data_IF_593483640686
#
_entry.id   IF_593483640686
#
_cell.length_a   1.000
_cell.length_b   1.000
_cell.length_c   1.000
_cell.angle_alpha   90.00
_cell.angle_beta   90.00
_cell.angle_gamma   90.00
#
_symmetry.space_group_name_H-M   'P 1'
#
loop_
_entity.id
_entity.type
_entity.pdbx_description
1 polymer ?
#
# COMPACT_ATOMS: atom_id res chain seq x y z
N UNK A 1 -21.04 -81.04 18.88
CA UNK A 1 -21.65 -80.48 17.78
C UNK A 1 -21.35 -78.91 17.27
N UNK A 2 -21.78 -78.50 16.53
CA UNK A 2 -21.73 -77.27 15.85
C UNK A 2 -20.53 -75.95 16.20
N UNK A 3 -19.71 -76.44 15.43
CA UNK A 3 -18.51 -74.92 15.39
C UNK A 3 -19.60 -74.01 14.21
N UNK A 4 -19.43 -72.77 15.06
CA UNK A 4 -20.24 -71.83 14.30
C UNK A 4 -19.10 -71.25 13.05
N UNK A 5 -19.27 -71.38 11.91
CA UNK A 5 -18.43 -71.40 10.75
C UNK A 5 -18.81 -69.52 11.34
N UNK A 6 -17.19 -69.36 10.79
CA UNK A 6 -17.27 -68.04 11.27
C UNK A 6 -17.60 -67.20 10.03
N UNK A 7 -18.79 -66.56 9.14
CA UNK A 7 -19.42 -66.25 7.80
C UNK A 7 -18.38 -65.05 7.31
N UNK A 8 -17.52 -64.09 8.08
CA UNK A 8 -17.29 -63.05 7.41
C UNK A 8 -15.45 -63.22 6.91
N UNK A 9 -15.39 -64.00 6.93
CA UNK A 9 -13.16 -64.09 6.59
C UNK A 9 -13.49 -63.85 5.14
N UNK A 10 -12.40 -62.77 4.73
CA UNK A 10 -12.39 -62.32 3.02
C UNK A 10 -11.91 -63.99 2.00
N UNK A 11 -12.85 -64.57 1.39
CA UNK A 11 -11.92 -66.39 1.12
C UNK A 11 -10.98 -65.66 0.00
N UNK A 12 -11.34 -64.71 -0.98
CA UNK A 12 -10.18 -64.28 -2.18
C UNK A 12 -9.45 -63.08 -1.73
N UNK A 13 -8.11 -63.02 -2.91
CA UNK A 13 -7.46 -61.85 -2.46
C UNK A 13 -8.24 -60.48 -3.02
N UNK A 14 -9.01 -60.88 -4.12
CA UNK A 14 -9.79 -59.28 -4.22
C UNK A 14 -10.65 -59.22 -3.14
N UNK A 15 -11.23 -59.47 -2.59
CA UNK A 15 -12.09 -59.28 -1.19
C UNK A 15 -10.63 -58.86 -0.04
N UNK A 16 -10.12 -59.57 0.08
CA UNK A 16 -9.12 -59.21 0.90
C UNK A 16 -8.16 -57.11 0.94
N UNK A 17 -8.10 -57.60 -0.79
CA UNK A 17 -7.34 -56.08 -0.83
C UNK A 17 -8.78 -54.99 -1.05
N UNK A 18 -9.96 -55.51 -1.04
CA UNK A 18 -11.22 -54.11 -1.39
C UNK A 18 -11.42 -54.09 0.04
N UNK A 19 -11.51 -54.81 1.33
CA UNK A 19 -11.57 -54.67 2.41
C UNK A 19 -10.55 -53.62 3.11
N UNK A 20 -9.15 -54.19 2.90
CA UNK A 20 -8.51 -53.50 3.69
C UNK A 20 -8.32 -51.88 2.96
N UNK A 21 -8.65 -51.53 1.40
CA UNK A 21 -8.98 -50.44 0.95
C UNK A 21 -10.21 -49.44 1.46
N UNK A 22 -11.31 -49.89 1.81
CA UNK A 22 -11.90 -49.69 2.38
C UNK A 22 -12.22 -49.20 4.00
N UNK A 23 -11.73 -50.35 4.81
CA UNK A 23 -11.23 -49.77 6.09
C UNK A 23 -10.13 -48.46 6.07
N UNK A 24 -8.99 -48.23 5.03
CA UNK A 24 -7.88 -47.57 5.21
C UNK A 24 -8.55 -46.43 4.67
N UNK A 25 -9.44 -45.88 4.22
CA UNK A 25 -10.45 -44.70 3.42
C UNK A 25 -10.97 -44.44 4.96
N UNK A 26 -11.50 -45.31 5.74
CA UNK A 26 -12.59 -44.73 6.51
C UNK A 26 -11.85 -44.10 8.02
N UNK A 27 -10.45 -45.32 8.42
CA UNK A 27 -9.86 -44.57 9.20
C UNK A 27 -8.78 -43.70 9.13
N UNK A 28 -8.56 -43.43 7.99
CA UNK A 28 -7.82 -42.32 7.19
C UNK A 28 -8.45 -41.04 7.74
N UNK A 29 -9.86 -41.23 7.59
CA UNK A 29 -10.70 -39.92 7.58
C UNK A 29 -10.90 -40.08 9.43
N UNK A 30 -11.46 -40.67 10.33
CA UNK A 30 -10.78 -40.55 11.33
C UNK A 30 -9.85 -40.43 12.08
N UNK A 31 -8.57 -40.65 11.52
CA UNK A 31 -7.49 -40.04 11.80
C UNK A 31 -6.92 -38.88 11.97
N UNK A 32 -7.85 -38.16 10.55
CA UNK A 32 -7.69 -36.93 10.08
C UNK A 32 -8.20 -35.93 10.93
N UNK A 33 -9.33 -36.57 11.36
CA UNK A 33 -10.46 -35.71 12.22
C UNK A 33 -10.14 -35.53 13.68
N UNK A 34 -9.67 -36.63 13.97
CA UNK A 34 -9.52 -37.07 15.70
C UNK A 34 -8.07 -36.67 15.66
N UNK A 35 -6.85 -35.87 14.80
CA UNK A 35 -6.01 -35.71 14.58
C UNK A 35 -4.90 -36.57 15.46
N UNK A 36 -5.07 -37.97 15.26
CA UNK A 36 -4.66 -39.23 15.80
C UNK A 36 -4.22 -40.45 15.21
N UNK A 37 -3.46 -40.95 15.08
CA UNK A 37 -2.96 -41.75 14.02
C UNK A 37 -2.83 -43.27 14.99
N UNK A 38 -2.20 -43.17 15.99
CA UNK A 38 -1.88 -44.36 17.00
C UNK A 38 -3.18 -45.08 17.35
N UNK A 39 -3.36 -46.42 17.31
CA UNK A 39 -5.11 -47.01 17.42
C UNK A 39 -6.21 -46.56 16.91
N UNK A 40 -5.54 -45.97 15.54
CA UNK A 40 -7.05 -45.50 14.72
C UNK A 40 -6.78 -45.65 13.03
N UNK A 41 -5.33 -45.15 12.87
CA UNK A 41 -4.92 -45.67 10.69
C UNK A 41 -3.53 -46.76 11.18
N UNK A 42 -2.87 -47.47 11.86
CA UNK A 42 -1.88 -48.35 12.00
C UNK A 42 -2.15 -49.16 10.92
N UNK A 43 -1.28 -50.06 10.22
CA UNK A 43 -1.27 -51.04 9.33
C UNK A 43 -2.02 -52.50 9.98
N UNK A 44 -1.71 -52.35 11.87
CA UNK A 44 -2.08 -53.51 12.56
C UNK A 44 -3.54 -53.36 12.87
N UNK A 45 -3.93 -51.85 12.98
CA UNK A 45 -5.48 -51.57 12.96
C UNK A 45 -6.64 -52.32 11.62
N UNK A 46 -6.05 -51.65 10.39
CA UNK A 46 -6.38 -51.58 9.71
C UNK A 46 -6.41 -52.82 8.77
N UNK A 47 -5.34 -54.25 9.52
CA UNK A 47 -5.55 -55.61 8.87
C UNK A 47 -6.60 -56.44 10.10
N UNK A 48 -6.74 -55.83 11.38
CA UNK A 48 -7.76 -56.80 12.33
C UNK A 48 -8.63 -55.83 12.33
N UNK A 49 -9.32 -54.59 10.97
CA UNK A 49 -10.84 -54.12 11.54
C UNK A 49 -11.03 -55.13 10.17
N UNK A 50 -10.21 -55.40 9.17
CA UNK A 50 -10.58 -55.30 7.73
C UNK A 50 -10.43 -57.33 7.87
N UNK A 51 -10.50 -57.82 8.83
CA UNK A 51 -9.97 -59.35 9.40
C UNK A 51 -9.10 -59.65 8.33
N UNK A 52 -8.13 -59.33 8.05
CA UNK A 52 -6.99 -59.86 7.10
C UNK A 52 -5.96 -59.80 7.44
N UNK A 53 -5.02 -61.24 7.14
CA UNK A 53 -3.75 -60.97 8.24
C UNK A 53 -2.70 -60.35 7.54
N UNK A 54 -1.96 -59.64 8.43
CA UNK A 54 -0.83 -58.99 8.19
C UNK A 54 0.13 -59.59 6.86
N UNK A 55 0.21 -60.73 7.43
CA UNK A 55 0.99 -61.51 6.46
C UNK A 55 1.41 -61.21 5.01
N UNK A 56 0.03 -61.12 4.58
CA UNK A 56 -0.21 -61.20 3.43
C UNK A 56 0.40 -59.21 2.66
N UNK A 57 -0.12 -58.27 3.78
CA UNK A 57 0.61 -57.05 3.20
C UNK A 57 2.12 -56.68 3.66
N UNK A 58 2.65 -57.80 4.50
CA UNK A 58 4.46 -57.55 4.70
C UNK A 58 4.99 -59.04 3.22
N UNK A 59 4.00 -59.39 3.03
CA UNK A 59 4.93 -60.26 1.62
C UNK A 59 5.45 -61.49 2.19
N UNK A 60 4.78 -61.90 3.73
CA UNK A 60 4.89 -63.33 4.13
C UNK A 60 4.45 -64.56 3.57
N UNK A 61 3.36 -64.56 2.70
CA UNK A 61 2.38 -65.26 1.96
C UNK A 61 2.92 -65.19 0.44
N UNK A 62 3.05 -66.39 0.12
CA UNK A 62 2.93 -66.70 -1.38
C UNK A 62 1.94 -66.38 -2.47
N UNK A 63 2.03 -65.75 -2.83
CA UNK A 63 0.92 -64.88 -3.92
C UNK A 63 1.68 -65.03 -5.62
N UNK A 64 0.40 -65.03 -6.53
CA UNK A 64 0.70 -64.37 -8.13
C UNK A 64 1.14 -62.97 -7.80
N UNK A 65 2.44 -62.64 -8.67
CA UNK A 65 2.95 -61.83 -8.45
C UNK A 65 2.40 -60.52 -8.70
N UNK A 66 1.50 -60.48 -9.71
CA UNK A 66 -0.11 -58.96 -9.88
C UNK A 66 -0.47 -59.13 -8.56
N UNK A 67 -1.17 -59.74 -7.61
CA UNK A 67 -2.07 -59.49 -6.40
C UNK A 67 -0.63 -58.89 -5.37
N UNK A 68 0.54 -59.74 -5.34
CA UNK A 68 1.94 -59.13 -4.53
C UNK A 68 2.49 -58.22 -4.52
N UNK A 69 1.74 -57.38 -5.93
CA UNK A 69 2.21 -55.83 -6.05
C UNK A 69 1.02 -55.05 -5.73
N UNK A 70 0.12 -55.68 -5.56
CA UNK A 70 -1.26 -54.84 -4.93
C UNK A 70 -1.14 -54.89 -3.59
N UNK A 71 -0.83 -55.62 -2.77
CA UNK A 71 -0.58 -55.64 -1.58
C UNK A 71 0.68 -54.45 -0.80
N UNK A 72 1.75 -54.96 -1.72
CA UNK A 72 2.65 -54.15 -1.49
C UNK A 72 2.68 -52.24 -1.97
N UNK A 73 1.23 -52.42 -2.99
CA UNK A 73 1.06 -50.77 -3.09
C UNK A 73 0.26 -50.40 -1.85
N UNK A 74 -0.34 -51.07 -1.70
CA UNK A 74 -1.97 -51.01 -0.31
C UNK A 74 -0.33 -50.41 0.91
N UNK A 75 0.34 -51.44 1.15
CA UNK A 75 1.82 -51.09 2.39
C UNK A 75 2.22 -49.88 1.86
N UNK A 76 2.75 -49.25 0.89
CA UNK A 76 3.56 -48.26 0.81
C UNK A 76 2.34 -47.19 0.71
N UNK A 77 1.51 -46.87 0.30
CA UNK A 77 0.19 -45.68 0.34
C UNK A 77 0.08 -45.49 2.21
N UNK A 78 -0.02 -47.21 3.33
CA UNK A 78 -0.25 -46.48 4.83
C UNK A 78 0.90 -46.06 5.21
N UNK A 79 1.70 -46.67 4.72
CA UNK A 79 3.10 -45.88 5.21
C UNK A 79 3.22 -44.49 4.75
N UNK A 80 3.06 -44.01 3.81
CA UNK A 80 3.75 -42.89 3.42
C UNK A 80 2.33 -41.48 3.96
N UNK A 81 0.89 -42.12 3.91
CA UNK A 81 0.02 -41.70 4.85
C UNK A 81 0.72 -41.84 5.82
N UNK A 82 0.94 -42.54 7.04
CA UNK A 82 1.27 -42.63 7.93
C UNK A 82 2.23 -41.02 8.52
N UNK A 83 3.70 -41.23 7.41
CA UNK A 83 4.49 -40.57 7.08
C UNK A 83 4.14 -38.74 7.27
N UNK A 84 3.19 -38.97 5.80
CA UNK A 84 3.15 -37.24 6.03
C UNK A 84 1.79 -36.42 6.95
N UNK A 85 1.15 -37.91 7.66
CA UNK A 85 0.33 -37.22 8.74
C UNK A 85 1.07 -36.83 10.14
N UNK A 86 2.04 -37.24 10.40
CA UNK A 86 3.12 -37.01 11.46
C UNK A 86 3.78 -35.89 10.83
N UNK A 87 4.60 -36.07 9.64
CA UNK A 87 5.18 -34.64 9.16
C UNK A 87 4.18 -33.08 9.24
N UNK A 88 3.02 -33.93 8.55
CA UNK A 88 2.18 -32.15 8.57
C UNK A 88 1.88 -31.83 9.72
N UNK A 89 1.88 -32.80 10.86
CA UNK A 89 1.66 -32.45 12.83
C UNK A 89 2.19 -31.60 13.24
N UNK A 90 3.92 -32.40 12.67
CA UNK A 90 5.36 -31.36 13.51
C UNK A 90 4.94 -29.84 12.94
N UNK A 91 4.77 -29.97 11.78
CA UNK A 91 4.65 -28.52 11.08
C UNK A 91 3.71 -27.72 11.61
N UNK A 92 2.69 -27.96 11.79
CA UNK A 92 1.07 -27.62 11.98
C UNK A 92 1.34 -26.82 13.78
N UNK A 93 1.81 -27.54 14.99
CA UNK A 93 2.81 -27.35 15.59
C UNK A 93 4.14 -26.05 15.84
N UNK A 94 4.82 -26.50 15.22
CA UNK A 94 5.69 -25.42 14.53
C UNK A 94 5.12 -23.84 14.54
N UNK A 95 4.39 -23.93 13.40
CA UNK A 95 3.96 -22.47 13.13
C UNK A 95 2.90 -22.00 13.88
N UNK A 96 2.37 -23.39 15.02
CA UNK A 96 1.52 -22.39 16.13
C UNK A 96 2.40 -21.71 17.34
N UNK A 97 3.57 -22.46 17.36
CA UNK A 97 4.67 -21.68 18.45
C UNK A 97 4.87 -20.55 17.81
N UNK A 98 5.46 -20.17 16.50
CA UNK A 98 5.83 -19.45 15.64
C UNK A 98 4.96 -17.87 15.68
N UNK A 99 3.89 -18.39 15.47
CA UNK A 99 2.67 -17.32 15.28
C UNK A 99 2.25 -16.77 16.78
N UNK A 100 2.38 -17.68 17.90
CA UNK A 100 2.00 -17.97 19.14
C UNK A 100 3.27 -16.08 19.76
N UNK A 101 4.44 -16.43 19.12
CA UNK A 101 5.71 -15.94 19.61
C UNK A 101 5.68 -14.05 18.72
N UNK A 102 5.24 -14.42 17.37
CA UNK A 102 4.81 -12.89 16.71
C UNK A 102 3.71 -12.39 17.52
N UNK A 103 3.11 -13.26 17.89
CA UNK A 103 1.29 -12.26 18.32
C UNK A 103 2.25 -11.31 19.92
N UNK A 104 3.22 -12.28 20.63
CA UNK A 104 3.68 -11.38 21.76
C UNK A 104 4.83 -10.49 21.70
N UNK A 105 5.78 -10.35 20.55
CA UNK A 105 6.02 -9.70 20.08
C UNK A 105 5.91 -8.10 19.85
N UNK A 106 4.29 -8.44 18.82
CA UNK A 106 3.32 -7.08 18.38
C UNK A 106 2.94 -6.74 19.81
N UNK A 107 2.35 -7.62 20.84
CA UNK A 107 1.90 -7.02 21.92
C UNK A 107 3.20 -6.08 22.87
N UNK A 108 4.13 -6.47 22.58
CA UNK A 108 5.16 -5.70 23.12
C UNK A 108 5.56 -4.51 22.72
N UNK A 109 5.51 -4.79 21.20
CA UNK A 109 5.47 -3.50 20.08
C UNK A 109 4.79 -2.39 20.63
N UNK A 110 3.45 -2.90 20.69
CA UNK A 110 2.16 -2.01 21.02
C UNK A 110 2.14 -1.11 21.91
N UNK A 111 2.61 -1.83 23.03
CA UNK A 111 2.95 -1.02 24.27
C UNK A 111 4.21 -0.06 24.35
N UNK A 112 5.05 -0.52 23.52
CA UNK A 112 5.90 0.71 23.30
C UNK A 112 5.51 2.05 23.35
N UNK A 113 4.36 1.63 21.35
CA UNK A 113 3.94 2.71 20.93
C UNK A 113 3.26 3.68 21.51
N UNK A 114 2.37 2.98 22.63
CA UNK A 114 1.55 3.47 23.54
C UNK A 114 2.08 4.79 24.32
N UNK A 115 3.25 4.39 25.05
CA UNK A 115 4.34 4.98 25.96
C UNK A 115 4.44 6.44 24.86
N UNK A 116 5.30 6.22 23.92
CA UNK A 116 5.83 6.97 23.13
C UNK A 116 5.02 8.21 22.13
N UNK A 117 3.38 7.39 22.11
CA UNK A 117 2.32 8.41 22.18
C UNK A 117 2.07 9.43 23.44
N UNK A 118 1.60 8.60 24.36
CA UNK A 118 1.85 9.79 25.27
C UNK A 118 2.84 10.69 25.36
N UNK A 119 4.04 10.15 25.46
CA UNK A 119 5.02 11.37 25.64
C UNK A 119 4.97 12.20 24.80
N UNK A 120 5.17 11.64 23.10
CA UNK A 120 5.02 13.05 22.57
C UNK A 120 3.84 14.09 22.81
N UNK A 121 2.33 13.56 23.12
CA UNK A 121 1.22 14.42 23.32
C UNK A 121 1.68 15.22 24.43
N UNK A 122 2.52 14.61 25.32
CA UNK A 122 2.72 15.39 26.54
C UNK A 122 3.89 16.77 26.07
N UNK A 123 4.85 16.35 25.04
CA UNK A 123 6.20 16.89 24.47
C UNK A 123 5.13 18.57 23.49
N UNK A 124 4.23 17.87 23.14
CA UNK A 124 2.93 18.65 21.89
C UNK A 124 2.60 19.53 23.19
N UNK A 125 1.59 19.99 23.87
CA UNK A 125 1.08 20.83 24.63
C UNK A 125 2.00 21.59 25.37
N UNK A 126 3.47 21.12 25.43
CA UNK A 126 4.40 21.52 26.13
C UNK A 126 4.72 22.85 25.06
N UNK A 127 5.03 22.57 23.88
CA UNK A 127 5.37 23.10 22.80
C UNK A 127 4.19 23.98 22.51
N UNK A 128 2.70 23.97 22.80
CA UNK A 128 1.58 24.64 22.43
C UNK A 128 1.75 26.06 23.74
N UNK A 129 2.50 25.56 24.95
CA UNK A 129 2.35 26.65 26.25
C UNK A 129 3.16 27.32 25.81
N UNK A 130 4.58 27.30 25.10
CA UNK A 130 5.26 27.74 24.81
C UNK A 130 5.28 28.98 23.60
N UNK A 131 4.53 28.23 23.06
CA UNK A 131 4.03 29.12 22.02
C UNK A 131 2.93 30.80 22.15
N UNK A 132 1.66 29.96 22.98
CA UNK A 132 0.89 30.79 23.21
C UNK A 132 1.67 32.13 24.31
N UNK A 133 2.84 31.54 24.99
CA UNK A 133 3.62 32.58 26.28
C UNK A 133 4.06 33.79 25.32
N UNK A 134 4.74 33.22 24.18
CA UNK A 134 5.79 33.78 23.00
C UNK A 134 4.67 34.66 22.06
N UNK A 135 3.47 34.46 21.84
CA UNK A 135 2.55 35.17 21.29
C UNK A 135 1.98 36.34 22.17
N UNK A 136 1.99 36.12 22.94
CA UNK A 136 1.47 36.94 24.45
C UNK A 136 2.87 37.66 24.62
N UNK A 137 3.88 37.77 24.79
CA UNK A 137 4.82 38.46 25.13
C UNK A 137 4.88 39.39 23.67
N UNK A 138 4.75 38.95 22.20
CA UNK A 138 5.13 39.19 21.03
C UNK A 138 3.87 40.69 20.97
N UNK A 139 2.74 40.27 21.47
CA UNK A 139 1.59 41.08 21.30
C UNK A 139 1.77 42.11 21.96
N UNK A 140 2.16 42.37 23.16
CA UNK A 140 2.70 43.02 24.72
C UNK A 140 3.81 43.97 23.61
N UNK A 141 5.14 43.13 23.23
CA UNK A 141 5.87 44.48 22.88
C UNK A 141 5.76 45.52 21.46
N UNK A 142 4.53 44.80 20.53
CA UNK A 142 3.49 45.34 19.63
C UNK A 142 3.34 46.67 19.75
N UNK A 143 2.51 45.80 21.25
CA UNK A 143 1.69 47.13 21.76
C UNK A 143 2.76 48.42 22.35
N UNK A 144 3.83 47.81 22.88
CA UNK A 144 4.40 49.28 23.35
C UNK A 144 5.39 49.78 22.24
N UNK A 145 5.63 48.96 21.32
CA UNK A 145 6.11 49.55 19.93
C UNK A 145 5.68 50.97 19.38
N UNK A 146 3.81 50.36 19.11
CA UNK A 146 2.70 51.40 18.60
C UNK A 146 2.97 52.54 19.52
N UNK A 147 2.91 52.83 21.11
CA UNK A 147 2.81 53.74 21.81
C UNK A 147 4.26 54.61 21.67
N UNK A 148 5.39 53.80 21.64
CA UNK A 148 6.63 54.66 21.38
C UNK A 148 6.78 55.42 20.32
N UNK A 149 6.37 55.34 18.68
CA UNK A 149 6.47 56.06 17.70
C UNK A 149 7.74 55.47 16.70
N UNK A 150 8.37 53.87 17.49
CA UNK A 150 9.72 53.76 17.27
C UNK A 150 8.99 52.45 16.13
N UNK A 151 8.22 52.84 14.90
CA UNK A 151 8.20 52.35 13.84
C UNK A 151 8.51 53.15 12.97
N UNK A 152 9.21 53.39 11.89
CA UNK A 152 9.79 53.80 10.97
C UNK A 152 10.35 51.98 10.38
N UNK A 153 9.77 51.76 9.73
CA UNK A 153 10.29 50.74 8.26
C UNK A 153 10.57 49.23 9.68
N UNK A 154 9.19 48.44 9.56
CA UNK A 154 9.27 46.98 9.77
C UNK A 154 8.37 46.48 9.70
N UNK A 155 7.03 46.36 8.01
CA UNK A 155 6.10 45.92 7.93
C UNK A 155 6.01 44.67 8.37
N UNK A 156 5.80 44.35 9.89
CA UNK A 156 5.60 42.67 10.01
C UNK A 156 3.95 42.60 9.71
N UNK A 157 4.00 42.23 8.68
CA UNK A 157 2.44 41.80 8.12
C UNK A 157 1.74 41.12 8.81
N UNK A 158 0.52 41.03 9.30
CA UNK A 158 -0.36 39.94 10.22
C UNK A 158 -0.50 38.82 9.17
N UNK A 159 -0.87 37.77 10.22
CA UNK A 159 -1.14 36.23 9.56
C UNK A 159 -2.41 36.54 9.00
N UNK A 160 -2.71 37.42 8.62
CA UNK A 160 -4.42 38.19 7.91
C UNK A 160 -4.26 38.12 6.63
N UNK A 161 -3.03 38.14 5.70
CA UNK A 161 -2.77 37.96 4.60
C UNK A 161 -1.88 37.06 3.81
N UNK A 162 -1.93 36.17 4.05
CA UNK A 162 -1.71 34.78 3.67
C UNK A 162 -2.02 34.73 2.29
N UNK A 163 -1.41 35.21 0.85
CA UNK A 163 -1.50 35.21 -0.19
C UNK A 163 -1.51 33.32 -1.25
N UNK A 164 -2.58 33.26 -1.61
CA UNK A 164 -2.73 32.16 -2.45
C UNK A 164 -2.13 32.63 -3.75
N UNK A 165 -1.30 32.25 -4.93
CA UNK A 165 -1.07 32.42 -6.06
C UNK A 165 -1.10 30.92 -6.85
N UNK A 166 -1.92 30.98 -7.81
CA UNK A 166 -2.06 30.08 -8.88
C UNK A 166 -1.41 30.20 -10.25
N UNK A 167 -0.42 29.16 -10.35
CA UNK A 167 0.66 29.87 -12.23
C UNK A 167 -0.41 28.42 -12.50
N UNK A 168 -0.43 28.67 -14.40
CA UNK A 168 -1.10 27.41 -15.04
C UNK A 168 -0.53 27.72 -16.08
N UNK A 169 0.56 27.19 -16.80
CA UNK A 169 0.64 27.53 -18.19
C UNK A 169 -0.72 27.46 -18.76
N UNK A 170 -1.59 26.46 -18.84
CA UNK A 170 -2.31 25.93 -19.67
C UNK A 170 -3.61 27.32 -19.08
N UNK A 171 -3.54 27.97 -18.70
CA UNK A 171 -4.37 29.34 -18.61
C UNK A 171 -3.87 30.50 -19.73
N UNK A 172 -3.05 30.41 -20.59
CA UNK A 172 -2.75 31.09 -21.25
C UNK A 172 -2.89 30.73 -22.62
N UNK A 173 -3.22 29.40 -22.89
CA UNK A 173 -3.62 28.69 -23.75
C UNK A 173 -5.36 27.92 -24.25
N UNK A 174 -5.86 29.14 -23.49
CA UNK A 174 -7.64 29.30 -23.06
C UNK A 174 -7.71 30.31 -24.18
N UNK A 175 -8.26 30.13 -25.29
CA UNK A 175 -8.98 31.39 -26.09
C UNK A 175 -10.06 31.33 -26.51
N UNK A 176 -11.40 32.27 -26.36
CA UNK A 176 -12.59 32.49 -26.96
C UNK A 176 -13.74 30.72 -26.85
N UNK A 177 -12.41 30.22 -25.34
CA UNK A 177 -13.61 28.73 -24.60
C UNK A 177 -12.83 27.16 -25.93
N UNK A 178 -11.63 27.99 -26.76
CA UNK A 178 -10.63 27.06 -27.48
C UNK A 178 -9.67 26.49 -26.69
N UNK A 179 -9.29 25.48 -26.68
CA UNK A 179 -7.85 25.02 -26.08
C UNK A 179 -7.01 24.66 -27.14
N UNK A 180 -6.19 25.50 -27.48
CA UNK A 180 -5.12 25.95 -28.70
C UNK A 180 -3.88 25.22 -28.18
N UNK A 181 -3.80 24.15 -28.23
CA UNK A 181 -2.45 23.14 -27.34
C UNK A 181 -1.64 22.70 -28.86
N UNK A 182 -2.57 22.73 -30.25
CA UNK A 182 -1.25 22.42 -30.97
C UNK A 182 -0.53 23.27 -31.64
N UNK A 183 -0.51 24.89 -31.29
CA UNK A 183 0.19 26.07 -31.30
C UNK A 183 1.47 26.14 -30.65
N UNK A 184 2.31 25.39 -30.99
CA UNK A 184 3.74 25.10 -30.56
C UNK A 184 4.32 26.76 -30.00
N UNK A 185 4.17 27.35 -30.80
CA UNK A 185 4.72 28.79 -30.38
C UNK A 185 3.95 29.09 -29.01
N UNK A 186 2.33 29.33 -29.25
CA UNK A 186 1.59 29.39 -28.20
C UNK A 186 2.04 28.60 -27.10
N UNK A 187 2.50 27.61 -27.07
CA UNK A 187 2.71 27.02 -25.88
C UNK A 187 3.62 27.24 -25.35
N UNK A 188 5.54 27.56 -25.96
CA UNK A 188 6.37 28.22 -25.41
C UNK A 188 5.97 29.50 -25.18
N UNK A 189 5.36 30.15 -25.64
CA UNK A 189 5.12 31.57 -24.93
C UNK A 189 4.34 31.23 -23.64
N UNK A 190 3.26 30.77 -23.32
CA UNK A 190 2.23 30.40 -21.98
C UNK A 190 3.52 29.72 -21.18
N UNK A 191 4.35 28.88 -21.16
CA UNK A 191 5.67 28.53 -20.69
C UNK A 191 6.29 29.71 -19.97
N UNK A 192 6.93 30.32 -21.27
CA UNK A 192 7.50 31.73 -20.78
C UNK A 192 7.45 33.04 -20.12
N UNK A 193 5.59 32.80 -20.05
CA UNK A 193 5.24 33.76 -19.48
C UNK A 193 4.96 33.31 -17.87
N UNK A 194 4.50 31.93 -17.62
CA UNK A 194 4.15 31.42 -16.36
C UNK A 194 6.04 31.19 -16.04
N UNK A 195 6.57 30.87 -16.47
CA UNK A 195 8.03 30.90 -15.69
C UNK A 195 8.42 32.01 -15.16
N UNK A 196 8.22 33.27 -15.98
CA UNK A 196 8.62 34.79 -15.61
C UNK A 196 7.92 35.15 -14.49
N UNK A 197 6.34 34.67 -14.52
CA UNK A 197 5.71 35.06 -13.26
C UNK A 197 6.55 34.18 -12.02
N UNK A 198 6.44 33.27 -12.05
CA UNK A 198 6.90 32.81 -11.04
C UNK A 198 8.11 33.07 -10.76
N UNK A 199 9.15 33.56 -11.16
CA UNK A 199 10.51 34.18 -10.84
C UNK A 199 10.34 35.05 -10.07
N UNK A 200 8.94 36.50 -10.55
CA UNK A 200 8.96 37.47 -10.14
C UNK A 200 8.60 37.12 -8.92
N UNK A 201 8.13 36.20 -8.31
CA UNK A 201 7.34 35.64 -7.46
C UNK A 201 8.35 35.57 -6.04
N UNK A 202 9.32 34.64 -6.46
CA UNK A 202 10.37 34.01 -5.68
C UNK A 202 11.61 35.03 -5.47
N UNK A 203 10.96 36.11 -6.44
CA UNK A 203 12.16 37.50 -5.87
C UNK A 203 11.44 38.26 -4.41
N UNK A 204 10.04 38.12 -3.98
CA UNK A 204 9.51 38.30 -2.61
C UNK A 204 10.28 38.05 -1.38
N UNK A 205 10.75 39.26 -0.75
CA UNK A 205 11.15 39.31 0.18
C UNK A 205 10.24 38.42 1.63
N UNK A 206 9.55 37.41 1.12
CA UNK A 206 8.50 37.05 2.15
C UNK A 206 8.66 35.29 2.26
N UNK A 207 8.13 34.91 3.59
CA UNK A 207 8.32 33.19 3.25
C UNK A 207 7.22 32.35 2.77
N UNK A 208 7.79 31.92 1.54
CA UNK A 208 6.36 31.29 0.62
C UNK A 208 6.77 29.83 0.82
N UNK A 209 5.76 29.25 -0.05
CA UNK A 209 5.43 27.56 0.42
C UNK A 209 4.90 27.51 -1.59
N UNK A 210 6.21 26.99 -1.84
CA UNK A 210 5.85 26.43 -3.52
C UNK A 210 5.01 24.82 -3.46
N UNK A 211 4.16 24.57 -4.18
CA UNK A 211 3.13 23.59 -4.35
C UNK A 211 3.40 23.43 -5.54
N UNK A 212 4.28 22.25 -6.22
CA UNK A 212 4.75 21.72 -7.40
C UNK A 212 3.51 20.29 -7.36
N UNK A 213 2.64 20.70 -8.28
CA UNK A 213 1.44 19.93 -8.97
C UNK A 213 2.39 18.96 -9.40
N UNK A 214 2.10 17.23 -9.25
CA UNK A 214 3.02 16.24 -10.49
C UNK A 214 1.54 14.86 -10.40
N UNK A 215 0.93 15.17 -11.97
CA UNK A 215 0.33 14.07 -11.97
C UNK A 215 -0.17 13.90 -14.03
N UNK A 216 -0.80 12.99 -14.51
CA UNK A 216 -0.69 13.16 -15.95
C UNK A 216 -2.57 14.02 -15.94
N UNK A 217 -2.89 14.55 -16.97
CA UNK A 217 -4.00 15.12 -17.82
C UNK A 217 -5.39 14.44 -16.95
N UNK A 218 -6.39 14.84 -16.86
CA UNK A 218 -7.22 14.79 -15.80
C UNK A 218 -7.27 13.93 -14.37
N UNK A 219 -5.91 13.77 -13.57
CA UNK A 219 -5.61 13.63 -12.48
C UNK A 219 -6.26 14.55 -11.14
N UNK A 220 -7.11 15.79 -11.44
CA UNK A 220 -7.97 16.47 -10.81
C UNK A 220 -6.64 17.52 -10.28
N UNK A 221 -5.91 17.66 -10.83
CA UNK A 221 -4.74 19.02 -10.62
C UNK A 221 -5.39 20.41 -9.83
N UNK A 222 -5.85 20.58 -10.88
CA UNK A 222 -6.78 22.25 -11.09
C UNK A 222 -7.50 22.22 -10.11
N UNK A 223 -8.26 21.13 -10.03
CA UNK A 223 -9.95 20.82 -8.94
C UNK A 223 -9.36 21.13 -7.26
N UNK A 224 -8.33 20.21 -7.74
CA UNK A 224 -6.97 20.47 -6.11
C UNK A 224 -6.94 21.85 -5.42
N UNK A 225 -6.25 22.16 -6.89
CA UNK A 225 -5.45 23.62 -6.44
C UNK A 225 -6.64 24.94 -6.71
N UNK A 226 -8.10 24.26 -6.78
CA UNK A 226 -9.10 25.38 -6.45
C UNK A 226 -9.80 25.50 -5.42
N UNK A 227 -9.50 24.48 -4.52
CA UNK A 227 -9.95 24.15 -3.29
C UNK A 227 -9.60 25.38 -2.15
N UNK A 228 -8.15 25.32 -2.49
CA UNK A 228 -6.99 26.47 -1.46
C UNK A 228 -7.08 25.93 -0.26
N UNK A 229 -7.36 24.78 0.18
CA UNK A 229 -6.99 24.03 1.11
C UNK A 229 -5.51 23.86 1.70
N UNK A 230 -4.75 24.55 2.22
CA UNK A 230 -3.63 24.62 1.91
C UNK A 230 -3.28 25.21 3.46
N UNK A 231 -1.84 24.73 3.87
CA UNK A 231 -1.09 25.11 5.03
C UNK A 231 -0.86 26.61 5.20
N UNK A 232 -1.44 27.28 5.97
CA UNK A 232 -1.26 28.65 6.14
C UNK A 232 -0.30 29.03 6.86
N UNK A 233 0.84 28.53 6.79
CA UNK A 233 2.15 28.80 7.68
C UNK A 233 2.73 29.77 6.92
N UNK A 234 2.95 30.15 5.43
CA UNK A 234 3.25 30.96 4.33
C UNK A 234 2.59 31.93 3.39
N UNK A 235 2.96 31.82 2.13
CA UNK A 235 2.51 32.58 0.91
C UNK A 235 2.19 31.51 0.08
N UNK A 236 1.43 30.74 -0.45
CA UNK A 236 1.34 29.76 -1.30
C UNK A 236 1.51 30.22 -2.69
N UNK A 237 2.07 29.62 -3.69
CA UNK A 237 2.20 29.79 -4.71
C UNK A 237 2.16 28.41 -5.71
N UNK A 238 0.93 28.09 -6.03
CA UNK A 238 0.78 26.92 -6.78
C UNK A 238 1.05 26.72 -8.27
N UNK A 239 1.96 25.61 -8.65
CA UNK A 239 2.08 25.00 -9.66
C UNK A 239 1.58 24.21 -10.32
N UNK A 240 0.03 24.83 -11.28
CA UNK A 240 -0.98 23.87 -11.67
C UNK A 240 -0.21 23.53 -13.18
N UNK A 241 0.59 22.71 -13.34
CA UNK A 241 0.96 21.92 -14.91
C UNK A 241 1.09 20.07 -14.45
N UNK A 242 1.24 19.24 -15.46
CA UNK A 242 1.86 18.24 -15.61
C UNK A 242 2.87 17.45 -14.96
N UNK A 243 3.89 18.34 -14.65
CA UNK A 243 4.99 18.05 -14.33
C UNK A 243 6.10 16.38 -13.92
N UNK A 244 5.66 15.60 -15.15
CA UNK A 244 5.60 14.68 -15.24
C UNK A 244 7.04 14.03 -15.21
N UNK A 245 8.09 14.40 -15.23
CA UNK A 245 9.85 13.70 -15.61
C UNK A 245 10.06 14.74 -14.11
N UNK A 246 11.24 14.22 -13.55
CA UNK A 246 12.25 14.85 -12.79
C UNK A 246 12.70 16.35 -13.80
N UNK A 247 12.93 16.16 -15.06
CA UNK A 247 13.46 17.40 -15.44
C UNK A 247 12.57 18.54 -15.56
N UNK A 248 11.33 18.14 -15.84
CA UNK A 248 10.47 18.74 -16.19
C UNK A 248 10.46 19.76 -14.55
N UNK A 249 10.37 18.65 -13.32
CA UNK A 249 10.34 19.66 -12.19
C UNK A 249 11.70 20.04 -11.51
N UNK A 250 12.68 19.72 -11.57
CA UNK A 250 13.60 20.37 -11.89
C UNK A 250 14.18 22.03 -12.18
N UNK A 251 13.15 22.10 -13.17
CA UNK A 251 13.54 23.32 -13.82
C UNK A 251 12.32 24.71 -12.74
N UNK A 252 11.15 24.30 -12.06
CA UNK A 252 11.14 24.75 -11.16
C UNK A 252 11.73 25.01 -9.72
N UNK A 253 12.06 23.75 -9.27
CA UNK A 253 12.99 23.63 -7.68
C UNK A 253 14.00 24.39 -7.97
N UNK A 254 14.97 24.40 -9.00
CA UNK A 254 16.17 25.38 -9.08
C UNK A 254 15.74 26.77 -8.90
N UNK A 255 14.67 26.86 -9.84
CA UNK A 255 13.91 28.60 -9.83
C UNK A 255 13.05 28.63 -8.36
N UNK A 256 13.09 28.07 -7.50
CA UNK A 256 12.22 27.78 -6.58
C UNK A 256 13.21 28.23 -5.04
N UNK A 257 14.76 28.10 -5.74
CA UNK A 257 15.67 28.22 -4.16
C UNK A 257 15.89 29.11 -4.31
N UNK A 258 15.66 30.11 -5.61
CA UNK A 258 16.56 31.85 -5.35
C UNK A 258 15.56 32.51 -4.60
N UNK A 259 14.49 32.00 -3.41
CA UNK A 259 13.43 32.79 -3.20
C UNK A 259 14.04 32.56 -1.93
N UNK A 260 13.78 33.64 -1.14
CA UNK A 260 14.03 33.70 0.61
C UNK A 260 13.31 33.06 1.37
N UNK A 261 13.51 32.28 1.99
CA UNK A 261 12.86 31.05 3.23
C UNK A 261 12.13 30.52 2.55
N UNK A 262 12.00 29.84 1.44
CA UNK A 262 11.18 28.70 0.77
C UNK A 262 11.34 27.36 1.27
N UNK A 263 9.61 26.64 1.18
CA UNK A 263 9.72 24.89 0.90
C UNK A 263 8.73 24.82 -0.12
N UNK A 264 9.75 23.44 -0.39
CA UNK A 264 8.83 23.03 -1.98
C UNK A 264 7.99 21.76 -1.36
N UNK A 265 6.96 21.93 -1.79
CA UNK A 265 5.99 20.60 -1.76
C UNK A 265 5.84 20.14 -2.98
N UNK A 266 5.98 18.80 -3.18
CA UNK A 266 5.39 18.08 -4.53
C UNK A 266 4.25 17.84 -3.85
N UNK A 267 2.98 18.01 -4.83
CA UNK A 267 2.04 17.17 -4.90
C UNK A 267 1.37 15.99 -6.08
N UNK A 268 1.45 14.77 -5.52
CA UNK A 268 1.75 13.86 -6.16
C UNK A 268 0.13 13.31 -6.45
N UNK A 269 -0.25 13.02 -7.42
CA UNK A 269 -1.68 12.66 -7.92
C UNK A 269 -1.59 11.05 -8.28
N UNK A 270 -2.35 10.57 -7.43
CA UNK A 270 -2.33 9.13 -8.05
C UNK A 270 -3.39 8.55 -8.30
N UNK A 271 -4.19 8.40 -9.49
CA UNK A 271 -4.69 8.20 -10.14
C UNK A 271 -4.46 7.11 -10.63
N UNK A 272 -5.30 5.85 -11.30
CA UNK A 272 -5.02 4.67 -12.36
C UNK A 272 -5.60 5.23 -13.93
N UNK A 273 -5.51 4.82 -14.70
CA UNK A 273 -5.33 4.88 -16.29
C UNK A 273 -7.13 5.22 -16.47
N UNK A 274 -8.01 4.28 -15.94
CA UNK A 274 -8.85 3.75 -16.05
C UNK A 274 -10.52 5.04 -15.97
N UNK A 275 -9.74 5.71 -14.76
CA UNK A 275 -10.26 7.07 -13.81
C UNK A 275 -9.93 8.16 -14.79
N UNK A 276 -8.99 8.31 -15.29
CA UNK A 276 -8.05 9.13 -16.24
C UNK A 276 -8.80 9.54 -17.38
N UNK A 277 -9.03 8.37 -18.37
CA UNK A 277 -9.73 7.37 -19.31
C UNK A 277 -11.07 8.12 -19.38
N UNK A 278 -11.73 7.74 -18.22
CA UNK A 278 -13.37 8.00 -17.77
C UNK A 278 -13.26 9.48 -18.01
N UNK A 279 -12.93 10.45 -17.01
CA UNK A 279 -13.12 11.76 -17.02
C UNK A 279 -12.42 12.70 -18.57
N UNK A 280 -11.31 11.73 -19.08
CA UNK A 280 -11.00 12.70 -20.06
C UNK A 280 -12.16 12.88 -21.27
N UNK A 281 -13.06 11.27 -21.42
CA UNK A 281 -14.34 11.33 -22.07
C UNK A 281 -15.06 12.08 -22.04
N UNK A 282 -15.67 12.61 -20.16
CA UNK A 282 -16.98 13.39 -20.16
C UNK A 282 -16.41 14.71 -20.76
N UNK A 283 -14.82 15.43 -20.58
CA UNK A 283 -14.79 16.78 -21.01
C UNK A 283 -15.17 17.34 -22.03
N UNK A 284 -16.01 17.84 -22.14
CA UNK A 284 -16.11 19.37 -22.81
C UNK A 284 -15.37 20.21 -23.43
N UNK A 285 -13.99 20.46 -22.23
CA UNK A 285 -12.90 21.47 -22.77
C UNK A 285 -11.50 20.61 -22.34
N UNK A 286 -10.33 20.79 -23.07
CA UNK A 286 -9.36 20.63 -23.30
C UNK A 286 -9.25 18.78 -22.60
N UNK A 287 -9.77 18.07 -24.17
CA UNK A 287 -9.97 16.54 -24.21
C UNK A 287 -8.51 16.55 -24.67
N UNK A 288 -7.97 15.48 -24.16
CA UNK A 288 -6.59 15.23 -25.27
C UNK A 288 -7.10 13.89 -26.49
N UNK A 289 -6.47 13.23 -26.76
CA UNK A 289 -6.56 12.20 -27.58
C UNK A 289 -6.09 11.11 -26.76
N UNK A 290 -6.89 9.59 -26.65
CA UNK A 290 -6.66 8.69 -25.75
C UNK A 290 -5.30 8.24 -25.78
N UNK A 291 -4.48 8.16 -26.72
CA UNK A 291 -3.04 7.91 -26.95
C UNK A 291 -1.77 8.70 -26.19
N UNK A 292 -2.67 10.65 -26.11
CA UNK A 292 -1.91 11.14 -26.06
C UNK A 292 -1.96 11.23 -24.31
N UNK A 293 -2.74 10.46 -23.82
CA UNK A 293 -3.41 10.69 -22.16
C UNK A 293 -2.19 8.82 -21.56
N UNK A 294 -2.08 8.09 -22.65
CA UNK A 294 -1.95 7.20 -22.49
C UNK A 294 -0.01 7.27 -22.14
N UNK A 295 0.01 7.84 -23.30
CA UNK A 295 1.87 8.27 -23.31
C UNK A 295 1.69 9.19 -22.20
N UNK A 296 1.19 10.30 -21.71
CA UNK A 296 1.55 11.13 -20.65
C UNK A 296 1.35 10.35 -19.33
N UNK A 297 0.47 9.30 -19.12
CA UNK A 297 0.46 8.35 -18.07
C UNK A 297 1.78 7.06 -17.57
N UNK A 298 1.91 6.85 -18.87
CA UNK A 298 3.52 6.40 -18.76
C UNK A 298 4.87 6.72 -18.65
N UNK A 299 4.35 8.17 -18.60
CA UNK A 299 5.88 8.73 -18.50
C UNK A 299 5.86 9.71 -17.48
N UNK A 300 4.86 9.57 -16.13
CA UNK A 300 4.77 9.78 -15.05
C UNK A 300 6.35 8.86 -14.31
N UNK A 301 7.14 9.65 -14.08
CA UNK A 301 8.41 8.90 -13.08
C UNK A 301 8.26 9.46 -11.64
N UNK A 302 8.61 8.82 -10.98
CA UNK A 302 8.12 8.45 -9.10
C UNK A 302 9.13 9.95 -8.74
N UNK A 303 8.45 10.57 -7.69
CA UNK A 303 9.32 11.66 -7.03
C UNK A 303 10.04 11.38 -5.98
N UNK A 304 11.13 11.77 -6.32
CA UNK A 304 12.30 11.34 -5.15
C UNK A 304 12.79 12.42 -4.15
N UNK A 305 12.56 12.57 -2.96
CA UNK A 305 12.92 13.87 -2.17
C UNK A 305 14.30 14.18 -2.26
N UNK A 306 15.00 12.91 -1.94
CA UNK A 306 16.48 12.97 -1.45
C UNK A 306 17.44 13.52 -2.98
N UNK A 307 16.64 13.30 -3.99
CA UNK A 307 17.41 13.53 -5.39
C UNK A 307 17.13 14.49 -6.20
N UNK A 308 15.56 15.23 -5.55
CA UNK A 308 15.10 16.49 -6.08
C UNK A 308 15.12 17.45 -5.34
N UNK A 309 15.49 17.74 -4.55
CA UNK A 309 15.80 18.94 -3.29
C UNK A 309 14.32 19.20 -2.62
N UNK A 310 13.70 18.92 -2.57
CA UNK A 310 12.38 18.73 -2.00
C UNK A 310 12.00 18.57 -0.40
N UNK A 311 11.61 19.87 0.26
CA UNK A 311 10.99 19.22 1.56
C UNK A 311 10.02 18.47 1.79
N UNK A 312 9.29 18.24 0.74
CA UNK A 312 7.61 17.48 1.37
C UNK A 312 7.02 16.58 0.22
N UNK A 313 6.13 15.76 -0.02
CA UNK A 313 5.54 15.25 -0.67
C UNK A 313 4.11 15.03 0.04
N UNK A 314 3.40 15.51 -0.54
CA UNK A 314 1.72 14.83 -0.96
C UNK A 314 1.18 14.14 -1.40
N UNK A 315 0.65 12.98 -1.13
CA UNK A 315 -0.19 11.99 -2.19
C UNK A 315 -1.36 12.55 -2.07
N UNK A 316 -1.87 12.65 -3.06
CA UNK A 316 -3.40 12.78 -3.31
C UNK A 316 -3.97 11.60 -4.10
N UNK A 317 -4.53 10.31 -3.22
CA UNK A 317 -5.60 9.51 -3.72
C UNK A 317 -6.28 9.48 -3.94
N UNK A 318 -7.02 9.53 -4.62
CA UNK A 318 -8.84 9.59 -5.12
C UNK A 318 -9.36 8.14 -4.66
N UNK A 319 -10.06 8.36 -3.82
CA UNK A 319 -11.25 7.27 -3.11
C UNK A 319 -12.20 6.80 -4.04
N UNK A 320 -11.59 6.04 -4.63
CA UNK A 320 -12.66 5.28 -5.58
C UNK A 320 -13.32 4.51 -5.12
N UNK A 321 -14.19 5.11 -4.57
CA UNK A 321 -15.94 4.65 -3.99
C UNK A 321 -16.88 4.10 -5.31
N UNK A 322 -16.21 2.74 -5.95
CA UNK A 322 -16.84 2.46 -7.35
C UNK A 322 -18.32 2.39 -6.51
#
# INVERSE_FOLDING_TARGET
MEEQSNKNKPKTNEERLLRLETVFAEQSVIAINSNKIRGIATMKVICDLANVDTNYVYGHIECPPDIAARYKSFHDRVVDFNQNFVSNKKKLNEHAVSEIQKYKQSVDQNHQLLKDKTDLQAQLERSKDKVLKLMAEKTHLQAIATESNIISERNLASISDITITIISPDSLLEHDGKYNFHNSKARDKAWSTARAEFARLMKRKVPQRVYLLVGPPCSGKSTWAKKKDLYKDRHAVIIDATNLTAGERATWIMQSQKANDVKICVVRFLTDYVTLAARNLKRSHKKIDPDILENKFNSVEEVDPSFEEIDEVIYVRDDNEY
#
